data_IF_357124344952
#
_entry.id   IF_357124344952
#
_cell.length_a   1.000
_cell.length_b   1.000
_cell.length_c   1.000
_cell.angle_alpha   90.00
_cell.angle_beta   90.00
_cell.angle_gamma   90.00
#
_symmetry.space_group_name_H-M   'P 1'
#
loop_
_entity.id
_entity.type
_entity.pdbx_description
1 polymer ?
#
# COMPACT_ATOMS: atom_id res chain seq x y z
N UNK A 1 -1.45 -27.03 -11.17
CA UNK A 1 -0.57 -25.83 -11.55
C UNK A 1 -1.23 -24.52 -11.99
N UNK A 2 -2.18 -23.70 -10.64
CA UNK A 2 -2.61 -22.17 -11.36
C UNK A 2 -1.04 -21.35 -12.19
N UNK A 3 -2.24 -20.57 -13.48
CA UNK A 3 -1.11 -20.04 -13.82
C UNK A 3 -0.64 -19.07 -12.84
N UNK A 4 0.36 -17.98 -12.84
CA UNK A 4 0.86 -17.06 -12.15
C UNK A 4 0.05 -15.55 -12.34
N UNK A 5 -0.44 -15.67 -13.60
CA UNK A 5 -1.59 -14.88 -13.67
C UNK A 5 -3.00 -14.69 -13.04
N UNK A 6 -3.65 -15.78 -13.14
CA UNK A 6 -4.79 -16.63 -12.41
C UNK A 6 -4.77 -15.89 -11.10
N UNK A 7 -3.33 -15.90 -10.08
CA UNK A 7 -2.88 -15.56 -8.79
C UNK A 7 -3.14 -14.14 -8.87
N UNK A 8 -2.77 -13.22 -9.38
CA UNK A 8 -2.32 -12.06 -9.61
C UNK A 8 -3.88 -11.30 -9.87
N UNK A 9 -4.60 -12.11 -10.85
CA UNK A 9 -5.35 -11.41 -11.61
C UNK A 9 -6.10 -9.94 -10.86
N UNK A 10 -6.81 -10.21 -9.56
CA UNK A 10 -7.67 -9.22 -9.34
C UNK A 10 -6.72 -8.11 -9.05
N UNK A 11 -5.31 -7.69 -8.56
CA UNK A 11 -4.20 -7.23 -8.34
C UNK A 11 -4.30 -6.54 -9.81
N UNK A 12 -3.40 -7.37 -10.97
CA UNK A 12 -3.10 -6.32 -12.07
C UNK A 12 -4.82 -6.04 -12.64
N UNK A 13 -6.03 -6.49 -12.32
CA UNK A 13 -7.43 -5.82 -12.33
C UNK A 13 -7.24 -4.30 -11.38
N UNK A 14 -6.81 -4.17 -10.52
CA UNK A 14 -6.78 -3.27 -9.40
C UNK A 14 -6.27 -2.13 -10.19
N UNK A 15 -4.97 -2.22 -10.00
CA UNK A 15 -4.15 -1.70 -10.51
C UNK A 15 -4.47 -1.14 -12.12
N UNK A 16 -4.70 -2.01 -12.93
CA UNK A 16 -6.01 -1.54 -13.80
C UNK A 16 -6.54 -0.02 -13.92
N UNK A 17 -7.41 -0.52 -12.96
CA UNK A 17 -8.59 0.57 -12.47
C UNK A 17 -7.91 1.98 -12.19
N UNK A 18 -7.17 1.34 -11.16
CA UNK A 18 -6.27 3.28 -10.48
C UNK A 18 -5.65 3.76 -11.67
N UNK A 19 -4.62 3.15 -12.65
CA UNK A 19 -3.92 3.46 -13.74
C UNK A 19 -5.02 4.06 -14.75
N UNK A 20 -6.15 3.21 -14.91
CA UNK A 20 -7.09 3.95 -15.81
C UNK A 20 -7.62 5.27 -14.76
N UNK A 21 -8.32 5.27 -13.81
CA UNK A 21 -8.68 6.25 -12.92
C UNK A 21 -7.90 7.40 -13.27
N UNK A 22 -6.41 7.21 -12.83
CA UNK A 22 -5.53 8.23 -12.87
C UNK A 22 -5.32 8.69 -14.54
N UNK A 23 -5.16 8.43 -15.16
CA UNK A 23 -4.98 8.52 -16.93
C UNK A 23 -6.07 9.44 -17.16
N UNK A 24 -7.38 9.07 -16.94
CA UNK A 24 -9.05 10.19 -16.72
C UNK A 24 -8.99 11.73 -16.31
N UNK A 25 -7.59 11.39 -15.01
CA UNK A 25 -7.59 12.40 -14.19
C UNK A 25 -6.77 13.32 -15.16
N UNK A 26 -5.77 12.64 -14.84
CA UNK A 26 -4.36 13.28 -15.91
C UNK A 26 -5.22 14.08 -17.10
N UNK A 27 -5.47 13.56 -17.83
CA UNK A 27 -6.68 14.52 -18.90
C UNK A 27 -7.87 15.86 -18.54
N UNK A 28 -7.98 15.53 -17.28
CA UNK A 28 -8.77 16.59 -17.31
C UNK A 28 -8.92 17.57 -16.00
N UNK A 29 -8.06 17.05 -15.10
CA UNK A 29 -6.86 17.90 -14.33
C UNK A 29 -5.35 18.48 -14.27
N UNK A 30 -5.10 20.13 -14.35
CA UNK A 30 -4.24 20.12 -14.50
C UNK A 30 -2.85 19.94 -13.16
N UNK A 31 -3.41 18.99 -12.11
CA UNK A 31 -3.22 18.80 -10.67
C UNK A 31 -2.16 17.62 -11.16
N UNK A 32 -1.51 17.31 -10.15
CA UNK A 32 0.18 16.18 -10.16
C UNK A 32 -1.43 14.92 -10.49
N UNK A 33 -1.03 13.55 -11.30
CA UNK A 33 -1.90 13.04 -11.34
C UNK A 33 -0.92 11.56 -10.53
N UNK A 34 0.36 12.10 -10.34
CA UNK A 34 0.91 11.17 -9.12
C UNK A 34 0.06 10.82 -7.76
N UNK A 35 -0.12 12.35 -7.24
CA UNK A 35 -0.86 12.53 -5.68
C UNK A 35 -2.07 12.01 -5.87
N UNK A 36 -2.77 12.03 -7.12
CA UNK A 36 -3.87 11.56 -7.40
C UNK A 36 -3.61 9.91 -7.15
N UNK A 37 -2.42 9.06 -7.93
CA UNK A 37 -2.53 8.08 -7.51
C UNK A 37 -2.53 7.20 -6.49
N UNK A 38 -1.58 7.95 -5.91
CA UNK A 38 -1.35 7.82 -4.30
C UNK A 38 -1.80 7.73 -3.56
N UNK A 39 -3.54 9.00 -3.79
CA UNK A 39 -4.34 9.11 -2.84
C UNK A 39 -5.10 7.78 -3.12
N UNK A 40 -5.68 7.38 -4.26
CA UNK A 40 -6.64 6.45 -4.50
C UNK A 40 -5.44 5.05 -4.28
N UNK A 41 -4.63 5.30 -4.62
CA UNK A 41 -3.47 3.66 -4.17
C UNK A 41 -3.96 3.34 -2.39
N UNK A 42 -3.90 4.62 -1.64
CA UNK A 42 -4.01 4.41 -0.11
C UNK A 42 -5.53 4.12 0.51
N UNK A 43 -6.11 5.06 -0.41
CA UNK A 43 -7.94 4.92 -0.21
C UNK A 43 -8.24 3.06 -0.42
N UNK A 44 -7.78 2.74 -1.40
CA UNK A 44 -8.41 1.09 -1.87
C UNK A 44 -7.94 -0.02 -1.21
N UNK A 45 -6.75 0.41 -0.63
CA UNK A 45 -5.65 -1.08 0.13
C UNK A 45 -6.17 -0.59 1.48
N UNK A 46 -6.71 0.38 2.14
CA UNK A 46 -7.10 1.07 3.49
C UNK A 46 -8.67 0.00 3.49
N UNK A 47 -9.05 0.31 2.39
CA UNK A 47 -10.72 0.00 2.22
C UNK A 47 -10.28 -2.15 2.59
N UNK A 48 -9.77 -2.35 1.79
CA UNK A 48 -9.67 -4.35 1.73
C UNK A 48 -9.06 -4.70 3.39
N UNK A 49 -8.04 -3.98 4.16
CA UNK A 49 -7.81 -3.85 5.27
C UNK A 49 -8.85 -3.82 6.29
N UNK A 50 -9.48 -2.93 6.32
CA UNK A 50 -10.47 -2.78 7.36
C UNK A 50 -11.62 -3.63 6.94
N UNK A 51 -12.17 -3.97 5.70
CA UNK A 51 -12.86 -4.97 5.75
C UNK A 51 -12.34 -6.33 6.75
N UNK A 52 -11.34 -6.93 6.35
CA UNK A 52 -10.47 -7.90 7.11
C UNK A 52 -9.41 -7.69 8.23
N UNK A 53 -9.88 -6.60 8.94
CA UNK A 53 -9.08 -6.09 10.04
C UNK A 53 -8.90 -7.11 10.98
N UNK A 54 -9.29 -7.96 11.79
CA UNK A 54 -8.97 -9.04 12.22
C UNK A 54 -7.84 -10.16 11.95
N UNK A 55 -8.01 -9.99 10.67
CA UNK A 55 -7.04 -10.92 9.52
C UNK A 55 -5.85 -9.86 9.29
N UNK A 56 -5.74 -9.15 8.63
CA UNK A 56 -5.19 -7.80 8.26
C UNK A 56 -4.28 -7.50 10.18
N UNK A 57 -4.97 -7.60 11.39
CA UNK A 57 -4.03 -7.53 12.35
C UNK A 57 -3.21 -8.29 12.41
N UNK A 58 -3.84 -9.62 12.45
CA UNK A 58 -2.93 -10.89 13.18
C UNK A 58 -2.01 -11.37 11.85
N UNK A 59 -2.21 -10.79 10.58
CA UNK A 59 -0.89 -11.06 10.01
C UNK A 59 0.05 -10.10 9.76
N UNK A 60 -0.44 -9.06 9.66
CA UNK A 60 0.49 -7.65 9.52
C UNK A 60 1.94 -7.53 11.14
N UNK A 61 1.38 -8.09 12.07
CA UNK A 61 1.77 -8.06 13.63
C UNK A 61 3.59 -9.08 13.36
N UNK A 62 3.14 -10.08 12.45
CA UNK A 62 3.87 -11.10 12.01
C UNK A 62 5.16 -10.57 11.81
N UNK A 63 5.44 -9.68 10.61
CA UNK A 63 6.18 -9.21 9.65
C UNK A 63 6.18 -7.77 9.92
N UNK A 64 5.86 -7.15 9.89
CA UNK A 64 5.98 -5.23 10.52
C UNK A 64 7.04 -5.39 11.40
N UNK A 65 8.09 -4.65 11.69
CA UNK A 65 8.88 -4.08 12.83
C UNK A 65 7.93 -3.57 13.50
N UNK A 66 7.39 -2.53 13.42
CA UNK A 66 6.59 -1.53 14.48
C UNK A 66 5.42 -2.51 14.94
N UNK A 67 4.93 -2.86 14.24
CA UNK A 67 3.40 -3.77 14.25
C UNK A 67 3.69 -4.40 15.18
N UNK A 68 5.23 -5.61 15.44
CA UNK A 68 5.32 -6.43 16.24
C UNK A 68 5.93 -6.03 17.95
N UNK A 69 6.06 -4.84 17.86
CA UNK A 69 6.65 -4.23 19.29
C UNK A 69 5.24 -3.43 19.87
N UNK A 70 4.78 -2.54 18.84
CA UNK A 70 3.35 -2.06 19.10
C UNK A 70 2.02 -2.92 18.60
N UNK A 71 1.50 -3.10 19.27
CA UNK A 71 0.52 -4.18 18.64
C UNK A 71 -1.19 -3.40 18.20
N UNK A 72 -0.65 -2.27 18.95
CA UNK A 72 -1.84 -0.89 18.48
C UNK A 72 -1.66 -0.48 17.31
N UNK A 73 -0.57 0.28 16.84
CA UNK A 73 0.43 -0.07 15.61
C UNK A 73 -0.53 -0.56 14.26
N UNK A 74 -0.67 -2.19 14.48
CA UNK A 74 -1.51 -2.99 13.88
C UNK A 74 -2.78 -2.39 13.43
N UNK A 75 -3.27 -2.18 14.24
CA UNK A 75 -4.44 -1.38 14.34
C UNK A 75 -4.97 -0.52 13.78
N UNK A 76 -4.52 0.33 13.96
CA UNK A 76 -4.55 1.95 13.47
C UNK A 76 -4.03 1.98 12.33
N UNK A 77 -3.19 1.23 11.75
CA UNK A 77 -2.37 1.73 10.09
C UNK A 77 -3.36 1.59 8.87
N UNK A 78 -4.38 1.29 9.04
CA UNK A 78 -5.47 1.18 7.50
C UNK A 78 -5.68 2.71 8.25
N UNK A 79 -6.02 3.36 9.43
CA UNK A 79 -6.76 4.28 9.69
C UNK A 79 -5.37 5.45 9.13
N UNK A 80 -4.31 5.19 9.23
CA UNK A 80 -3.27 5.96 8.82
C UNK A 80 -3.05 5.99 7.12
N UNK A 81 -3.61 5.08 6.47
CA UNK A 81 -3.78 5.22 5.32
C UNK A 81 -4.58 5.97 4.57
N UNK A 82 -5.77 5.66 5.09
CA UNK A 82 -7.40 6.56 4.79
C UNK A 82 -6.61 8.19 5.09
N UNK A 83 -6.55 8.54 6.27
CA UNK A 83 -5.37 10.03 6.31
C UNK A 83 -4.60 10.39 5.03
N UNK A 84 -3.85 9.49 4.74
CA UNK A 84 -2.44 9.61 3.73
C UNK A 84 -3.33 9.72 2.03
N UNK A 85 -4.53 9.08 2.07
CA UNK A 85 -4.68 8.74 0.91
C UNK A 85 -5.89 10.00 0.74
N UNK A 86 -6.40 10.79 2.09
CA UNK A 86 -6.91 12.32 1.14
C UNK A 86 -6.18 13.16 1.46
N UNK A 87 -4.83 13.35 2.30
CA UNK A 87 -4.30 14.28 2.30
C UNK A 87 -4.19 14.38 0.67
N UNK A 88 -3.54 12.85 -0.07
CA UNK A 88 -2.92 13.32 -1.10
C UNK A 88 -3.95 13.47 -2.42
N UNK A 89 -5.26 13.03 -2.14
CA UNK A 89 -6.54 13.50 -3.06
C UNK A 89 -6.68 15.02 -3.02
N UNK A 90 -7.21 15.50 -1.66
CA UNK A 90 -6.68 16.94 -1.33
C UNK A 90 -6.03 17.57 -1.54
N UNK A 91 -4.89 17.51 -2.05
CA UNK A 91 -3.48 18.16 -2.00
C UNK A 91 -3.16 18.59 -0.65
N UNK A 92 -3.68 18.30 0.49
CA UNK A 92 -3.17 19.07 1.47
C UNK A 92 -1.97 18.34 2.66
N UNK A 93 -0.99 19.62 2.64
CA UNK A 93 -0.21 19.59 3.31
C UNK A 93 0.92 18.10 2.62
N UNK A 94 1.19 17.84 0.93
CA UNK A 94 1.87 16.92 0.64
C UNK A 94 2.99 16.64 1.32
N UNK A 95 4.33 17.86 1.91
CA UNK A 95 5.35 17.56 2.05
C UNK A 95 5.27 16.50 3.41
N UNK A 96 4.14 16.36 4.09
CA UNK A 96 4.03 15.67 5.59
C UNK A 96 3.58 14.51 5.01
N UNK A 97 2.50 14.58 4.19
CA UNK A 97 2.12 12.94 3.77
C UNK A 97 2.97 12.40 3.31
N UNK A 98 3.89 13.15 2.25
CA UNK A 98 5.14 12.09 1.43
C UNK A 98 6.10 11.62 2.49
N UNK A 99 6.62 12.20 3.88
CA UNK A 99 7.11 12.24 4.74
C UNK A 99 7.08 10.75 5.43
N UNK A 100 5.59 10.85 5.88
CA UNK A 100 5.17 9.53 6.62
C UNK A 100 4.82 8.44 5.92
N UNK A 101 4.52 8.59 4.38
CA UNK A 101 4.84 7.44 3.53
C UNK A 101 5.93 6.85 3.70
N UNK A 102 6.84 7.66 3.49
CA UNK A 102 8.10 6.60 3.37
C UNK A 102 8.44 5.89 4.28
N UNK A 103 8.65 6.63 5.61
CA UNK A 103 8.55 5.99 6.99
C UNK A 103 7.94 4.80 7.08
N UNK A 104 6.67 4.63 6.87
CA UNK A 104 5.73 3.32 6.56
C UNK A 104 5.76 2.55 6.01
N UNK A 105 5.94 2.92 4.64
CA UNK A 105 6.67 1.97 3.93
C UNK A 105 7.87 1.38 3.60
N UNK A 106 8.87 2.24 4.27
CA UNK A 106 10.43 1.34 4.50
C UNK A 106 10.00 0.70 5.48
N UNK A 107 9.52 0.69 6.77
CA UNK A 107 9.71 -0.04 7.90
C UNK A 107 8.78 -1.22 7.58
N UNK A 108 7.63 -1.04 6.99
CA UNK A 108 6.99 -2.35 6.27
C UNK A 108 7.56 -3.33 5.25
N UNK A 109 8.58 -2.57 4.25
CA UNK A 109 9.48 -3.20 3.22
C UNK A 109 10.26 -3.96 3.76
N UNK A 110 10.87 -3.33 4.70
CA UNK A 110 12.03 -4.29 5.55
C UNK A 110 11.63 -5.06 6.40
N UNK A 111 10.29 -5.21 6.50
CA UNK A 111 9.56 -6.74 6.95
C UNK A 111 9.18 -7.33 6.65
N UNK A 112 8.63 -7.30 5.58
CA UNK A 112 8.39 -8.23 4.07
C UNK A 112 9.68 -8.90 3.93
N UNK A 113 10.55 -8.24 3.13
CA UNK A 113 12.15 -8.62 2.98
C UNK A 113 12.30 -9.57 3.87
N UNK A 114 12.13 -9.10 5.32
CA UNK A 114 13.00 -9.88 6.58
C UNK A 114 11.71 -11.47 6.36
N UNK A 115 10.93 -11.24 6.04
CA UNK A 115 9.75 -12.29 6.30
C UNK A 115 10.23 -13.15 5.30
N UNK A 116 10.26 -12.91 3.90
CA UNK A 116 10.05 -13.78 2.85
C UNK A 116 11.73 -14.24 2.58
N UNK A 117 12.92 -13.87 3.56
CA UNK A 117 13.72 -14.53 3.57
C UNK A 117 13.82 -15.39 4.89
N UNK A 118 13.30 -14.98 5.77
CA UNK A 118 12.92 -16.68 6.30
C UNK A 118 11.97 -17.72 5.98
N UNK A 119 11.66 -17.60 4.80
CA UNK A 119 11.04 -18.56 4.49
C UNK A 119 9.41 -18.81 4.59
N UNK A 120 8.97 -17.60 5.72
CA UNK A 120 7.57 -17.46 6.03
C UNK A 120 6.98 -17.44 5.30
N UNK A 121 5.85 -18.60 5.06
CA UNK A 121 4.50 -18.40 4.17
C UNK A 121 3.28 -17.76 4.56
N UNK A 122 3.25 -15.97 4.82
CA UNK A 122 2.13 -15.80 4.96
C UNK A 122 1.33 -15.09 3.99
N UNK A 123 0.02 -14.91 4.53
CA UNK A 123 -1.07 -14.11 3.44
C UNK A 123 -0.46 -12.75 3.48
N UNK A 124 -0.57 -11.97 2.35
CA UNK A 124 -0.76 -10.47 2.25
C UNK A 124 -1.74 -10.00 2.80
N UNK A 125 -1.21 -9.10 3.71
CA UNK A 125 -2.41 -8.35 4.99
C UNK A 125 -3.34 -7.63 4.10
N UNK A 126 -2.73 -7.11 2.88
CA UNK A 126 -3.58 -5.60 2.09
C UNK A 126 -4.46 -6.36 1.33
N UNK A 127 -4.39 -7.66 0.65
CA UNK A 127 -5.53 -8.49 -0.32
C UNK A 127 -5.75 -9.81 -0.18
N UNK A 128 -4.94 -10.25 0.61
CA UNK A 128 -4.51 -11.47 0.88
C UNK A 128 -5.76 -12.37 1.65
N UNK A 129 -6.33 -11.61 2.47
CA UNK A 129 -7.87 -12.08 2.65
C UNK A 129 -8.83 -12.07 1.93
N UNK A 130 -9.12 -11.56 0.82
CA UNK A 130 -9.89 -11.31 0.24
C UNK A 130 -9.60 -12.38 -1.14
N UNK A 131 -8.42 -12.38 -1.15
CA UNK A 131 -8.19 -12.81 -2.64
C UNK A 131 -6.64 -14.14 -2.71
N UNK A 132 -6.70 -14.63 -1.19
CA UNK A 132 -5.70 -15.78 -1.00
C UNK A 132 -4.14 -15.41 -1.93
N UNK A 133 -3.71 -13.91 -2.12
CA UNK A 133 -2.36 -13.45 -2.24
C UNK A 133 -0.94 -14.01 -1.57
N UNK A 134 -0.39 -14.62 -1.46
CA UNK A 134 0.83 -14.60 -0.78
C UNK A 134 1.48 -13.36 -0.59
N UNK A 135 2.13 -12.89 0.35
CA UNK A 135 3.50 -11.90 0.29
C UNK A 135 4.21 -12.48 -0.61
N UNK A 136 4.40 -11.20 -1.80
CA UNK A 136 5.13 -11.92 -3.03
C UNK A 136 6.21 -10.76 -2.79
N UNK A 137 7.11 -11.13 -3.89
CA UNK A 137 7.87 -9.84 -4.61
C UNK A 137 7.19 -8.87 -5.19
N UNK A 138 5.46 -9.11 -5.43
CA UNK A 138 5.18 -8.10 -6.29
C UNK A 138 5.07 -6.60 -4.77
N UNK A 139 4.56 -7.25 -4.14
CA UNK A 139 4.27 -6.35 -2.78
C UNK A 139 5.80 -5.14 -2.32
N UNK A 140 6.81 -5.78 -2.28
CA UNK A 140 7.75 -5.11 -2.59
C UNK A 140 7.84 -3.84 -3.40
N UNK A 141 7.49 -4.87 -5.01
CA UNK A 141 7.89 -4.03 -6.03
C UNK A 141 6.41 -2.64 -5.33
N UNK A 142 5.33 -3.01 -5.33
CA UNK A 142 4.18 -1.84 -5.07
C UNK A 142 4.66 -1.11 -4.01
N UNK A 143 5.17 -1.33 -2.52
CA UNK A 143 5.94 -0.18 -2.06
C UNK A 143 6.91 0.32 -2.41
N UNK A 144 8.17 0.03 -3.36
CA UNK A 144 9.21 0.78 -3.87
C UNK A 144 8.62 1.85 -4.95
N UNK A 145 7.43 1.27 -5.48
CA UNK A 145 7.11 2.26 -6.38
C UNK A 145 6.58 3.23 -5.51
N UNK A 146 5.61 3.18 -4.63
CA UNK A 146 4.83 4.45 -3.52
C UNK A 146 6.23 5.39 -3.27
N UNK A 147 7.18 4.14 -2.27
CA UNK A 147 8.25 5.54 -1.45
C UNK A 147 8.77 5.95 -2.75
N UNK A 148 9.22 5.82 -4.04
CA UNK A 148 10.19 6.29 -5.36
C UNK A 148 8.78 7.91 -5.57
N UNK A 149 7.50 7.74 -5.50
CA UNK A 149 6.95 8.49 -5.92
C UNK A 149 6.74 9.24 -4.94
N UNK A 150 6.60 9.24 -3.73
CA UNK A 150 6.91 9.84 -2.18
C UNK A 150 7.61 10.64 -2.70
N UNK A 151 9.29 10.24 -2.48
CA UNK A 151 10.45 11.08 -2.69
C UNK A 151 10.53 11.71 -4.14
N UNK A 152 9.96 11.57 -4.89
CA UNK A 152 9.86 12.47 -6.27
C UNK A 152 9.12 13.52 -5.56
N UNK A 153 7.67 13.36 -5.06
CA UNK A 153 6.96 14.48 -4.63
C UNK A 153 7.45 15.08 -3.50
N UNK A 154 8.66 14.66 -2.57
CA UNK A 154 9.69 15.84 -2.09
C UNK A 154 10.31 17.13 -2.62
N UNK A 155 11.50 16.09 -3.31
CA UNK A 155 11.65 16.55 -4.31
C UNK A 155 11.66 17.75 -5.25
N UNK A 156 10.06 17.93 -5.76
CA UNK A 156 9.47 18.50 -6.88
C UNK A 156 8.87 19.52 -6.24
N UNK A 157 8.62 19.84 -4.97
CA UNK A 157 7.93 20.69 -4.24
C UNK A 157 9.12 22.05 -3.78
#
# INVERSE_FOLDING_TARGET
>A
MKNWLEKYKALLILFAYLGCATLVYACLSENNPMTFLMGLFFITFSFFKIIHLKEFYASFKKYDIIAKNINFYAWVYPFIEIVLGLMFLTQTNIPLASAITIIILLSTNIGVIKSLRKGEVLECACLGVVFNLPLSKVTIIENNIMILMAITQLLII
#
